data_IF_970580060710
#
_entry.id   IF_970580060710
#
_cell.length_a   1.000
_cell.length_b   1.000
_cell.length_c   1.000
_cell.angle_alpha   90.00
_cell.angle_beta   90.00
_cell.angle_gamma   90.00
#
_symmetry.space_group_name_H-M   'P 1'
#
loop_
_entity.id
_entity.type
_entity.pdbx_description
1 polymer ?
#
# COMPACT_ATOMS: atom_id res chain seq x y z
N UNK A 1 -10.74 -5.62 3.81
CA UNK A 1 -9.17 -5.85 4.01
C UNK A 1 -8.94 -4.97 5.47
N UNK A 2 -8.96 -5.75 6.51
CA UNK A 2 -9.16 -5.05 7.75
C UNK A 2 -7.47 -5.52 8.65
N UNK A 3 -6.82 -4.55 8.53
CA UNK A 3 -5.56 -4.80 9.29
C UNK A 3 -4.94 -4.00 10.62
N UNK A 4 -5.03 -4.88 11.34
CA UNK A 4 -5.03 -4.33 13.11
C UNK A 4 -4.08 -3.78 13.28
N UNK A 5 -3.01 -3.82 12.57
CA UNK A 5 -1.72 -3.13 13.08
C UNK A 5 -1.93 -1.67 12.37
N UNK A 6 -2.17 -1.37 11.01
CA UNK A 6 -2.86 -0.50 10.47
C UNK A 6 -3.73 0.73 11.17
N UNK A 7 -4.89 -0.35 11.85
CA UNK A 7 -5.59 0.48 12.77
C UNK A 7 -5.36 1.07 13.96
N UNK A 8 -4.55 0.64 14.75
CA UNK A 8 -4.06 0.89 15.71
C UNK A 8 -2.88 1.60 15.46
N UNK A 9 -2.13 1.82 14.63
CA UNK A 9 -1.04 3.18 14.13
C UNK A 9 -2.27 4.47 14.16
N UNK A 10 -3.01 3.91 13.35
CA UNK A 10 -3.77 5.47 12.61
C UNK A 10 -4.87 5.91 14.36
N UNK A 11 -4.98 4.90 14.79
CA UNK A 11 -5.72 5.52 15.75
C UNK A 11 -4.71 6.16 16.92
N UNK A 12 -3.73 5.84 16.97
CA UNK A 12 -2.86 6.23 17.76
C UNK A 12 -1.86 7.73 17.50
N UNK A 13 -2.37 7.31 16.19
CA UNK A 13 -1.36 8.76 15.40
C UNK A 13 -2.80 9.89 15.01
N UNK A 14 -3.68 9.76 15.59
CA UNK A 14 -4.95 10.12 15.09
C UNK A 14 -5.19 10.58 13.95
N UNK A 15 -4.49 9.56 13.27
CA UNK A 15 -4.17 9.91 11.31
C UNK A 15 -5.31 8.45 10.70
N UNK A 16 -5.54 9.06 9.67
CA UNK A 16 -6.40 7.69 8.84
C UNK A 16 -5.45 6.38 8.33
N UNK A 17 -6.28 5.32 8.20
CA UNK A 17 -5.46 4.60 7.73
C UNK A 17 -4.68 4.14 6.02
N UNK A 18 -5.11 5.26 5.71
CA UNK A 18 -4.74 5.70 4.06
C UNK A 18 -3.87 6.87 4.70
N UNK A 19 -3.91 7.82 5.28
CA UNK A 19 -2.53 8.60 5.32
C UNK A 19 -1.31 7.52 6.28
N UNK A 20 -1.81 6.55 6.89
CA UNK A 20 -0.52 5.77 7.25
C UNK A 20 0.04 4.94 6.76
N UNK A 21 -0.55 4.44 5.34
CA UNK A 21 -0.27 3.92 4.50
C UNK A 21 0.62 4.42 3.59
N UNK A 22 0.13 5.81 3.14
CA UNK A 22 0.84 6.74 2.53
C UNK A 22 2.20 7.38 2.89
N UNK A 23 1.99 7.52 4.56
CA UNK A 23 3.68 7.97 4.87
C UNK A 23 4.50 6.69 5.25
N UNK A 24 3.92 5.89 5.53
CA UNK A 24 4.94 4.07 5.08
C UNK A 24 5.44 4.62 3.78
N UNK A 25 4.68 4.32 2.75
CA UNK A 25 5.58 4.31 0.98
C UNK A 25 6.59 5.59 1.33
N UNK A 26 6.04 6.70 1.46
CA UNK A 26 7.08 7.93 1.66
C UNK A 26 8.25 7.68 2.26
N UNK A 27 8.43 7.32 3.31
CA UNK A 27 9.31 6.67 4.26
C UNK A 27 10.16 5.91 3.68
N UNK A 28 9.78 4.81 3.31
CA UNK A 28 10.39 4.00 1.91
C UNK A 28 11.68 4.57 0.73
N UNK A 29 10.95 5.83 0.48
CA UNK A 29 11.84 6.17 -0.13
C UNK A 29 11.26 6.41 -1.74
N UNK A 30 9.99 5.76 -1.89
CA UNK A 30 8.66 5.14 -3.05
C UNK A 30 8.02 6.93 -3.14
N UNK A 31 8.05 7.59 -4.26
CA UNK A 31 7.02 8.28 -5.02
C UNK A 31 5.46 7.63 -4.89
N UNK A 32 4.54 8.04 -4.29
CA UNK A 32 3.21 7.09 -4.40
C UNK A 32 2.20 8.31 -5.34
N UNK A 33 1.29 7.10 -6.22
CA UNK A 33 0.07 7.46 -6.99
C UNK A 33 -0.92 7.34 -6.58
N UNK A 34 -1.81 8.70 -6.03
CA UNK A 34 -3.12 8.07 -5.17
C UNK A 34 -4.29 8.74 -6.12
N UNK A 35 -5.52 7.96 -5.40
CA UNK A 35 -6.43 8.15 -6.94
C UNK A 35 -7.84 8.43 -6.35
N UNK A 36 -8.06 9.93 -6.11
CA UNK A 36 -9.75 10.19 -5.42
C UNK A 36 -10.16 11.35 -6.34
N UNK A 37 -11.79 10.67 -5.98
CA UNK A 37 -12.49 11.67 -6.81
C UNK A 37 -13.25 12.48 -5.44
N UNK A 38 -13.01 12.06 -3.75
CA UNK A 38 -12.99 13.05 -3.00
C UNK A 38 -12.81 14.03 -2.37
N UNK A 39 -13.03 15.21 -2.77
CA UNK A 39 -12.01 16.26 -2.23
C UNK A 39 -11.62 16.46 -1.14
N UNK A 40 -12.14 15.84 0.03
CA UNK A 40 -12.24 15.88 1.08
C UNK A 40 -10.26 14.82 1.69
N UNK A 41 -10.39 13.61 0.91
CA UNK A 41 -10.33 12.10 1.01
C UNK A 41 -8.54 13.04 -0.08
N UNK A 42 -8.71 13.60 -1.04
CA UNK A 42 -7.48 14.91 -1.74
C UNK A 42 -6.73 15.35 -0.69
N UNK A 43 -7.20 16.55 -0.24
CA UNK A 43 -6.85 16.62 1.15
C UNK A 43 -6.33 16.09 2.20
N UNK A 44 -7.04 15.30 2.77
CA UNK A 44 -6.32 14.39 4.08
C UNK A 44 -5.31 13.61 3.37
N UNK A 45 -5.14 12.95 2.21
CA UNK A 45 -3.67 12.27 1.80
C UNK A 45 -2.46 13.03 1.45
N UNK A 46 -2.57 14.40 1.30
CA UNK A 46 -1.53 15.42 0.80
C UNK A 46 -1.04 15.81 2.61
N UNK A 47 -1.70 15.28 3.50
CA UNK A 47 -1.22 15.92 4.91
C UNK A 47 -0.30 14.64 5.90
N UNK A 48 0.53 13.97 4.96
CA UNK A 48 1.19 13.24 5.33
C UNK A 48 2.58 13.50 5.37
N UNK A 49 3.28 14.83 5.78
CA UNK A 49 4.78 15.27 5.98
C UNK A 49 5.08 15.44 6.86
N UNK A 50 3.56 16.50 7.58
CA UNK A 50 4.33 17.12 9.00
C UNK A 50 4.42 15.83 10.20
N UNK A 51 4.46 14.76 9.77
CA UNK A 51 4.49 13.80 11.00
C UNK A 51 4.92 12.63 10.28
N UNK A 52 5.84 11.67 11.61
CA UNK A 52 6.47 10.26 10.83
C UNK A 52 5.62 9.22 11.54
N UNK A 53 6.01 7.95 10.99
CA UNK A 53 5.93 6.86 11.90
C UNK A 53 7.08 6.38 12.66
N UNK A 54 7.34 5.91 13.73
CA UNK A 54 8.28 5.51 14.68
C UNK A 54 8.99 4.09 14.03
N UNK A 55 10.38 4.08 14.73
CA UNK A 55 10.66 2.79 14.23
C UNK A 55 10.04 1.36 14.38
N UNK A 56 9.27 1.67 15.95
CA UNK A 56 8.73 0.20 15.92
C UNK A 56 7.46 -0.02 15.14
N UNK A 57 6.57 1.12 14.67
CA UNK A 57 5.54 1.35 14.17
C UNK A 57 6.12 0.91 12.70
N UNK A 58 6.75 1.18 12.42
CA UNK A 58 7.50 0.33 10.83
C UNK A 58 7.74 -1.08 10.99
N UNK A 59 8.46 -1.40 11.78
CA UNK A 59 9.06 -2.74 12.12
C UNK A 59 7.72 -3.64 12.17
N UNK A 60 6.57 -3.04 12.67
CA UNK A 60 4.86 -3.39 12.89
C UNK A 60 4.70 -4.08 11.29
N UNK A 61 4.58 -2.75 10.44
CA UNK A 61 4.38 -2.63 8.97
C UNK A 61 4.95 -3.51 8.16
N UNK A 62 6.19 -3.80 8.97
CA UNK A 62 7.26 -4.84 8.14
C UNK A 62 6.45 -6.27 8.00
N UNK A 63 5.75 -6.79 9.30
CA UNK A 63 5.40 -8.00 9.78
C UNK A 63 4.27 -8.14 8.79
N UNK A 64 3.52 -7.60 7.97
CA UNK A 64 1.93 -7.65 7.74
C UNK A 64 2.14 -8.56 6.79
N UNK A 65 1.71 -9.17 6.26
CA UNK A 65 1.96 -10.94 5.48
C UNK A 65 1.44 -10.19 3.68
N UNK A 66 2.55 -10.16 2.85
CA UNK A 66 2.80 -9.37 1.33
C UNK A 66 1.61 -10.13 0.16
N UNK A 67 0.88 -9.40 0.03
CA UNK A 67 0.25 -10.23 -1.38
C UNK A 67 0.19 -9.30 -2.30
N UNK A 68 0.53 -9.55 -3.82
CA UNK A 68 -0.05 -8.63 -5.06
C UNK A 68 -1.35 -8.24 -5.05
N UNK A 69 -1.50 -7.20 -5.29
CA UNK A 69 -2.79 -6.12 -4.33
C UNK A 69 -3.21 -6.18 -6.44
N UNK A 70 -2.42 -6.20 -7.52
CA UNK A 70 -3.36 -6.29 -8.73
C UNK A 70 -2.31 -7.41 -9.54
N UNK A 71 -3.47 -8.19 -9.75
CA UNK A 71 -3.44 -9.44 -9.93
C UNK A 71 -3.95 -9.12 -12.14
N UNK A 72 -3.16 -9.87 -12.72
CA UNK A 72 -2.78 -9.56 -14.27
C UNK A 72 -3.97 -10.29 -15.22
N UNK A 73 -4.93 -10.61 -14.47
CA UNK A 73 -6.43 -11.78 -14.96
C UNK A 73 -6.07 -11.59 -16.61
N UNK A 74 -6.24 -10.36 -16.76
CA UNK A 74 -6.25 -10.38 -18.82
C UNK A 74 -5.38 -10.04 -19.44
N UNK A 75 -3.97 -10.41 -18.60
CA UNK A 75 -2.94 -10.65 -19.84
C UNK A 75 -2.55 -12.05 -20.16
N UNK A 76 -3.30 -12.53 -19.16
CA UNK A 76 -2.88 -14.26 -19.51
C UNK A 76 -3.89 -15.03 -20.88
N UNK A 77 -3.26 -15.62 -21.66
CA UNK A 77 -3.92 -15.91 -22.73
C UNK A 77 -3.10 -17.75 -23.34
N UNK A 78 -3.39 -18.37 -23.74
CA UNK A 78 -2.91 -19.30 -24.50
C UNK A 78 -2.26 -19.09 -25.61
N UNK A 79 -2.41 -18.06 -26.29
CA UNK A 79 -2.00 -17.78 -27.27
C UNK A 79 -1.31 -16.33 -26.98
N UNK A 80 -0.97 -15.72 -25.72
CA UNK A 80 -0.43 -14.74 -25.49
C UNK A 80 0.60 -14.81 -25.01
N UNK A 81 1.91 -13.84 -24.98
CA UNK A 81 3.05 -14.21 -24.08
C UNK A 81 3.41 -15.06 -22.98
N UNK A 82 2.03 -14.56 -22.04
CA UNK A 82 2.26 -15.20 -20.58
C UNK A 82 0.96 -16.26 -20.38
N UNK A 83 1.24 -17.37 -19.72
CA UNK A 83 0.36 -18.81 -19.69
C UNK A 83 -0.12 -18.52 -17.88
N UNK A 84 0.54 -17.99 -17.14
CA UNK A 84 0.16 -18.04 -15.78
C UNK A 84 0.47 -16.77 -15.12
N UNK A 85 0.38 -16.62 -13.95
CA UNK A 85 0.68 -15.31 -12.98
C UNK A 85 1.97 -15.62 -12.34
N UNK A 86 2.58 -17.11 -12.60
CA UNK A 86 4.26 -16.98 -12.14
C UNK A 86 4.93 -16.61 -13.59
N UNK A 87 4.64 -17.17 -14.40
CA UNK A 87 5.12 -16.39 -15.76
C UNK A 87 5.41 -14.97 -16.00
N UNK A 88 4.29 -14.76 -15.65
CA UNK A 88 4.18 -13.20 -15.96
C UNK A 88 5.03 -12.39 -14.92
N UNK A 89 5.63 -12.82 -13.36
CA UNK A 89 6.16 -12.21 -12.40
C UNK A 89 7.22 -13.29 -12.09
N UNK A 90 7.87 -13.98 -13.14
CA UNK A 90 9.11 -14.89 -13.38
C UNK A 90 9.28 -15.14 -11.61
N UNK A 91 8.39 -15.49 -11.06
CA UNK A 91 7.89 -16.65 -9.79
C UNK A 91 8.00 -15.57 -8.72
N UNK A 92 8.16 -14.43 -8.87
CA UNK A 92 8.18 -12.96 -7.21
C UNK A 92 6.01 -13.39 -7.19
N UNK A 93 5.76 -14.51 -6.67
CA UNK A 93 3.96 -13.85 -6.42
C UNK A 93 4.06 -13.28 -4.98
#
# INVERSE_FOLDING_TARGET
MNCEVLHQIATSKGKTIAQVCLRWVYEQGVSVIMKSFNHERMEQNLRIFDWSLSPEELQKISRIPQIRGCHPLGFFSDKGPYKSLEEFWDGEI
#
